data_IF_993710044275
#
_entry.id   IF_993710044275
#
_cell.length_a   1.000
_cell.length_b   1.000
_cell.length_c   1.000
_cell.angle_alpha   90.00
_cell.angle_beta   90.00
_cell.angle_gamma   90.00
#
_symmetry.space_group_name_H-M   'P 1'
#
loop_
_entity.id
_entity.type
_entity.pdbx_description
1 polymer ?
#
# COMPACT_ATOMS: atom_id res chain seq x y z
N UNK A 1 -35.14 18.21 31.04
CA UNK A 1 -36.07 18.63 30.18
C UNK A 1 -35.33 19.88 30.11
N UNK A 2 -34.32 20.19 28.80
CA UNK A 2 -34.50 20.30 27.83
C UNK A 2 -35.57 21.67 27.54
N UNK A 3 -34.83 22.92 26.72
CA UNK A 3 -35.58 24.02 26.08
C UNK A 3 -33.50 24.82 25.88
N UNK A 4 -33.11 25.00 24.48
CA UNK A 4 -34.31 25.87 23.20
C UNK A 4 -33.07 25.69 22.19
N UNK A 5 -33.79 24.53 20.98
CA UNK A 5 -34.61 24.27 20.31
C UNK A 5 -35.10 26.19 19.86
N UNK A 6 -34.37 26.57 18.75
CA UNK A 6 -34.90 27.45 17.97
C UNK A 6 -33.96 27.74 16.57
N UNK A 7 -33.56 26.67 15.89
CA UNK A 7 -33.80 26.55 14.28
C UNK A 7 -34.25 25.83 13.28
N UNK A 8 -35.05 25.65 13.42
CA UNK A 8 -36.68 24.56 12.76
C UNK A 8 -36.91 25.62 11.64
N UNK A 9 -36.87 25.10 10.31
CA UNK A 9 -37.42 25.01 8.68
C UNK A 9 -36.34 25.88 8.00
N UNK A 10 -35.79 25.04 7.31
CA UNK A 10 -35.97 24.74 5.31
C UNK A 10 -36.63 23.91 5.23
N UNK A 11 -37.90 23.62 4.72
CA UNK A 11 -38.87 22.03 3.92
C UNK A 11 -38.25 21.93 2.54
N UNK A 12 -38.24 20.34 2.22
CA UNK A 12 -39.09 19.70 1.38
C UNK A 12 -38.74 19.88 -0.01
N UNK A 13 -37.29 19.31 -0.68
CA UNK A 13 -37.61 18.56 -2.98
C UNK A 13 -37.00 17.50 -2.00
N UNK A 14 -37.21 16.21 -1.96
CA UNK A 14 -38.00 15.49 -3.39
C UNK A 14 -36.38 14.29 -3.54
N UNK A 15 -36.64 13.04 -3.05
CA UNK A 15 -37.89 11.72 -3.28
C UNK A 15 -36.82 10.83 -4.09
N UNK A 16 -36.85 9.18 -3.45
CA UNK A 16 -36.51 8.24 -3.62
C UNK A 16 -35.00 7.86 -3.66
N UNK A 17 -34.28 7.04 -3.38
CA UNK A 17 -35.14 5.45 -3.78
C UNK A 17 -34.40 4.89 -2.20
N UNK A 18 -35.16 4.29 -0.85
CA UNK A 18 -34.99 3.19 -0.43
C UNK A 18 -35.11 2.11 -1.48
N UNK A 19 -33.84 0.83 -1.04
CA UNK A 19 -34.56 -0.29 -1.69
C UNK A 19 -33.02 -1.07 -0.86
N UNK A 20 -33.54 -1.59 0.33
CA UNK A 20 -32.57 -2.62 1.02
C UNK A 20 -32.90 -4.26 -0.05
N UNK A 21 -31.92 -4.93 0.10
CA UNK A 21 -32.33 -6.17 -0.54
C UNK A 21 -33.48 -6.88 -0.09
N UNK A 22 -34.70 -6.63 -0.01
CA UNK A 22 -35.66 -7.94 -0.49
C UNK A 22 -35.55 -8.69 -1.86
N UNK A 23 -35.14 -9.94 -1.50
CA UNK A 23 -35.20 -10.89 -2.32
C UNK A 23 -36.18 -11.50 -2.69
N UNK A 24 -37.17 -10.56 -3.61
CA UNK A 24 -38.25 -10.62 -3.82
C UNK A 24 -38.18 -11.29 -5.90
N UNK A 25 -38.13 -12.42 -5.82
CA UNK A 25 -38.30 -13.10 -7.38
C UNK A 25 -38.30 -12.34 -8.46
N UNK A 26 -37.21 -11.78 -9.32
CA UNK A 26 -37.15 -10.80 -10.18
C UNK A 26 -38.91 -11.65 -11.25
N UNK A 27 -39.35 -10.44 -11.80
CA UNK A 27 -40.13 -11.15 -13.28
C UNK A 27 -38.94 -11.59 -13.79
N UNK A 28 -38.85 -12.62 -14.52
CA UNK A 28 -37.89 -12.98 -15.64
C UNK A 28 -37.84 -11.92 -16.91
N UNK A 29 -36.87 -11.91 -17.25
CA UNK A 29 -36.62 -10.71 -18.20
C UNK A 29 -37.34 -11.07 -19.60
N UNK A 30 -38.26 -10.10 -20.07
CA UNK A 30 -39.12 -9.90 -21.57
C UNK A 30 -38.40 -10.79 -22.39
N UNK A 31 -38.79 -11.47 -23.09
CA UNK A 31 -37.68 -12.81 -24.35
C UNK A 31 -37.22 -11.17 -25.23
N UNK A 32 -36.28 -10.79 -25.19
CA UNK A 32 -35.60 -9.99 -25.81
C UNK A 32 -34.87 -10.38 -27.06
N UNK A 33 -35.73 -10.04 -28.58
CA UNK A 33 -35.25 -10.32 -29.51
C UNK A 33 -34.08 -10.47 -30.07
N UNK A 34 -33.55 -11.31 -30.81
CA UNK A 34 -31.59 -11.61 -30.66
C UNK A 34 -31.28 -10.82 -31.49
N UNK A 35 -31.82 -10.10 -32.36
CA UNK A 35 -31.45 -8.87 -32.93
C UNK A 35 -30.96 -7.44 -31.95
N UNK A 36 -31.79 -7.34 -31.42
CA UNK A 36 -31.92 -6.33 -30.11
C UNK A 36 -30.97 -6.41 -29.16
N UNK A 37 -30.39 -7.70 -28.99
CA UNK A 37 -29.27 -8.31 -28.01
C UNK A 37 -27.93 -7.86 -28.53
N UNK A 38 -28.21 -8.13 -29.86
CA UNK A 38 -26.64 -8.14 -30.64
C UNK A 38 -26.41 -6.80 -31.13
N UNK A 39 -27.40 -5.70 -31.06
CA UNK A 39 -27.07 -4.30 -31.13
C UNK A 39 -26.44 -3.71 -30.39
N UNK A 40 -27.22 -3.76 -28.78
CA UNK A 40 -26.38 -3.40 -27.56
C UNK A 40 -25.33 -4.33 -27.39
N UNK A 41 -24.88 -5.41 -27.28
CA UNK A 41 -23.53 -5.77 -27.49
C UNK A 41 -22.72 -5.06 -28.04
N UNK A 42 -23.03 -4.24 -30.20
CA UNK A 42 -22.04 -4.19 -30.63
C UNK A 42 -21.83 -2.64 -29.68
N UNK A 43 -23.13 -1.92 -29.09
CA UNK A 43 -22.38 -0.84 -28.69
C UNK A 43 -22.11 -0.33 -27.51
N UNK A 44 -22.11 -1.67 -26.10
CA UNK A 44 -21.14 -1.76 -25.70
C UNK A 44 -19.78 -1.83 -25.78
N UNK A 45 -19.36 -2.84 -26.88
CA UNK A 45 -18.15 -3.13 -27.28
C UNK A 45 -17.55 -1.99 -28.14
N UNK A 46 -18.25 -1.10 -28.04
CA UNK A 46 -17.62 0.42 -29.07
C UNK A 46 -17.21 1.11 -28.05
N UNK A 47 -18.22 1.30 -27.09
CA UNK A 47 -18.00 2.03 -25.73
C UNK A 47 -16.75 1.81 -24.84
N UNK A 48 -16.96 0.90 -24.49
CA UNK A 48 -15.61 0.01 -23.75
C UNK A 48 -14.14 0.12 -24.83
N UNK A 49 -14.49 0.14 -26.51
CA UNK A 49 -12.64 0.56 -26.66
C UNK A 49 -12.84 2.11 -26.93
N UNK A 50 -13.54 2.60 -26.39
CA UNK A 50 -13.48 4.38 -26.29
C UNK A 50 -13.46 4.85 -25.00
N UNK A 51 -13.44 3.98 -23.80
CA UNK A 51 -13.38 3.78 -22.59
C UNK A 51 -11.92 3.47 -22.09
N UNK A 52 -11.42 2.26 -22.58
CA UNK A 52 -10.02 1.61 -23.10
C UNK A 52 -8.79 2.68 -23.57
N UNK A 53 -9.14 3.19 -24.67
CA UNK A 53 -8.00 4.31 -25.57
C UNK A 53 -8.19 5.96 -24.39
N UNK A 54 -9.57 6.13 -23.87
CA UNK A 54 -9.31 7.50 -23.17
C UNK A 54 -8.43 7.20 -21.44
N UNK A 55 -8.44 5.78 -21.05
CA UNK A 55 -7.79 5.50 -20.31
C UNK A 55 -6.39 5.21 -20.09
N UNK A 56 -5.67 5.00 -21.43
CA UNK A 56 -4.22 4.78 -22.05
C UNK A 56 -4.02 5.98 -22.00
N UNK A 57 -4.55 7.02 -22.94
CA UNK A 57 -3.99 8.40 -22.92
C UNK A 57 -4.13 9.08 -21.52
N UNK A 58 -4.95 8.36 -20.37
CA UNK A 58 -4.86 9.67 -19.45
C UNK A 58 -3.72 8.68 -18.65
N UNK A 59 -3.36 7.41 -18.65
CA UNK A 59 -2.29 6.88 -18.07
C UNK A 59 -0.57 7.38 -18.47
N UNK A 60 -0.96 7.53 -19.79
CA UNK A 60 0.31 8.34 -20.54
C UNK A 60 1.10 9.60 -20.02
N UNK A 61 -0.69 10.16 -19.81
CA UNK A 61 -0.24 11.84 -19.70
C UNK A 61 0.37 11.72 -17.75
N UNK A 62 -0.13 11.02 -17.13
CA UNK A 62 0.43 10.68 -15.98
C UNK A 62 1.72 10.80 -16.03
N UNK A 63 2.59 9.75 -16.48
CA UNK A 63 3.56 9.11 -16.76
C UNK A 63 4.57 10.73 -17.80
N UNK A 64 3.97 10.94 -18.70
CA UNK A 64 4.93 12.16 -18.95
C UNK A 64 5.01 13.97 -17.97
N UNK A 65 4.01 13.22 -17.41
CA UNK A 65 4.08 14.80 -16.06
C UNK A 65 4.84 14.39 -15.29
N UNK A 66 4.93 12.78 -14.69
CA UNK A 66 5.97 12.77 -13.76
C UNK A 66 7.58 12.52 -14.50
N UNK A 67 7.89 12.30 -15.68
CA UNK A 67 8.82 12.07 -16.45
C UNK A 67 9.59 13.43 -16.30
N UNK A 68 8.54 14.74 -16.57
CA UNK A 68 8.96 16.09 -16.36
C UNK A 68 9.05 16.58 -15.47
N UNK A 69 8.62 16.35 -13.82
CA UNK A 69 9.05 16.84 -12.79
C UNK A 69 9.72 16.05 -12.24
N UNK A 70 10.20 14.88 -12.42
CA UNK A 70 11.52 13.64 -11.62
C UNK A 70 12.61 13.32 -12.44
N UNK A 71 12.68 13.90 -13.34
CA UNK A 71 14.08 13.58 -14.22
C UNK A 71 14.84 14.92 -13.44
N UNK A 72 16.05 14.77 -13.45
CA UNK A 72 16.86 15.53 -13.33
C UNK A 72 16.88 16.43 -14.67
N UNK A 73 16.86 17.73 -15.00
CA UNK A 73 17.21 18.68 -15.87
C UNK A 73 18.52 18.68 -16.16
N UNK A 74 19.44 17.65 -16.45
CA UNK A 74 21.11 17.89 -17.22
C UNK A 74 20.80 19.19 -17.54
N UNK A 75 21.69 20.00 -16.79
CA UNK A 75 21.32 21.36 -16.80
C UNK A 75 22.82 21.85 -17.98
N UNK A 76 21.99 22.11 -18.95
CA UNK A 76 23.31 23.14 -20.06
C UNK A 76 24.26 23.83 -19.38
N UNK A 77 25.71 23.78 -19.15
CA UNK A 77 26.13 24.57 -18.96
C UNK A 77 26.20 26.04 -19.40
N UNK A 78 26.40 27.23 -18.53
CA UNK A 78 26.73 28.34 -18.50
C UNK A 78 27.79 29.01 -17.72
N UNK A 79 28.58 29.48 -17.49
CA UNK A 79 29.84 30.16 -16.33
C UNK A 79 29.36 30.99 -15.91
N UNK A 80 29.60 31.64 -14.76
CA UNK A 80 30.08 32.43 -13.81
C UNK A 80 29.57 33.87 -13.40
N UNK A 81 29.11 34.26 -12.50
CA UNK A 81 29.53 35.04 -11.70
C UNK A 81 28.38 35.63 -10.43
N UNK A 82 28.88 35.58 -9.50
CA UNK A 82 28.83 36.62 -7.89
C UNK A 82 27.78 36.08 -7.29
N UNK A 83 28.06 35.99 -5.86
CA UNK A 83 27.11 36.54 -4.85
C UNK A 83 26.73 35.60 -3.69
N UNK A 84 27.50 35.77 -2.63
CA UNK A 84 27.11 35.39 -1.22
C UNK A 84 26.10 35.14 -0.38
N UNK A 85 24.83 34.01 -1.21
CA UNK A 85 24.12 34.16 -0.06
C UNK A 85 24.10 32.68 0.45
N UNK A 86 24.48 33.13 2.00
CA UNK A 86 24.35 32.07 2.83
C UNK A 86 23.27 31.23 3.01
N UNK A 87 22.75 30.47 2.29
CA UNK A 87 21.71 29.46 1.91
C UNK A 87 22.53 28.14 3.06
N UNK A 88 22.15 27.82 3.90
CA UNK A 88 22.37 26.37 4.39
C UNK A 88 21.29 25.85 4.16
N UNK A 89 21.50 25.09 3.14
CA UNK A 89 21.51 23.44 3.18
C UNK A 89 20.25 23.05 3.74
N UNK A 90 18.73 23.34 3.03
CA UNK A 90 17.68 22.49 3.15
C UNK A 90 17.95 21.64 2.49
N UNK A 91 18.83 20.61 2.46
CA UNK A 91 19.36 18.88 1.81
C UNK A 91 17.83 18.38 2.40
N UNK A 92 17.16 18.62 1.17
CA UNK A 92 16.04 17.84 1.36
C UNK A 92 16.91 16.12 1.50
N UNK A 93 16.95 15.58 2.07
CA UNK A 93 17.29 13.99 2.35
C UNK A 93 17.08 13.38 1.33
N UNK A 94 17.22 13.71 0.00
CA UNK A 94 17.33 12.35 -0.87
C UNK A 94 18.31 11.05 -0.40
N UNK A 95 18.23 10.33 0.11
CA UNK A 95 18.99 9.25 0.70
C UNK A 95 19.97 9.35 -0.43
N UNK A 96 20.99 8.93 -0.50
CA UNK A 96 22.21 9.35 -0.79
C UNK A 96 22.44 7.63 -1.70
N UNK A 97 22.21 7.18 -3.60
CA UNK A 97 22.17 6.22 -3.97
C UNK A 97 22.66 5.37 -3.40
N UNK A 98 21.97 3.74 -3.22
CA UNK A 98 22.85 2.89 -2.43
C UNK A 98 23.05 2.15 -3.91
N UNK A 99 24.64 1.64 -3.05
CA UNK A 99 25.80 1.20 -4.06
C UNK A 99 26.31 -0.25 -3.32
N UNK A 100 25.68 -1.26 -4.27
CA UNK A 100 26.57 -2.13 -4.32
C UNK A 100 25.85 -3.47 -5.09
N UNK A 101 25.70 -5.23 -4.37
CA UNK A 101 25.62 -6.04 -5.24
C UNK A 101 23.69 -5.97 -4.92
N UNK A 102 22.95 -6.48 -6.00
CA UNK A 102 21.46 -6.60 -6.09
C UNK A 102 21.17 -7.64 -5.66
N UNK A 103 20.45 -8.05 -4.76
CA UNK A 103 20.08 -9.22 -4.26
C UNK A 103 18.59 -9.38 -4.10
N UNK A 104 17.78 -10.34 -4.57
CA UNK A 104 16.04 -10.23 -4.45
C UNK A 104 16.14 -11.94 -3.39
N UNK A 105 15.76 -11.57 -2.11
CA UNK A 105 15.23 -12.59 -1.54
C UNK A 105 13.40 -12.98 -1.94
N UNK A 106 12.95 -13.88 -1.91
CA UNK A 106 11.34 -13.96 -1.69
C UNK A 106 11.21 -15.62 -1.16
N UNK A 107 10.10 -15.29 -0.27
CA UNK A 107 9.36 -16.67 0.37
C UNK A 107 8.12 -16.50 0.64
N UNK A 108 7.36 -17.59 0.68
CA UNK A 108 6.12 -17.93 0.75
C UNK A 108 5.85 -18.83 1.79
N UNK A 109 4.63 -18.34 2.48
CA UNK A 109 4.14 -19.62 3.52
C UNK A 109 2.71 -19.38 3.21
N UNK A 110 2.30 -21.11 4.14
CA UNK A 110 0.95 -21.29 3.62
C UNK A 110 0.00 -21.66 2.36
N UNK A 111 -0.75 -21.87 2.02
CA UNK A 111 -1.53 -22.46 1.34
C UNK A 111 -2.57 -21.21 0.41
N UNK A 112 -3.26 -21.90 -0.50
CA UNK A 112 -3.94 -21.16 -1.34
C UNK A 112 -4.68 -19.77 -1.41
N UNK A 113 -5.51 -20.54 -0.19
CA UNK A 113 -6.47 -19.40 0.64
C UNK A 113 -6.04 -18.91 1.96
N UNK A 114 -5.11 -19.39 2.82
CA UNK A 114 -3.97 -18.51 3.48
C UNK A 114 -2.26 -18.90 3.48
N UNK A 115 -2.21 -17.39 2.71
CA UNK A 115 -0.78 -17.71 2.39
C UNK A 115 0.03 -16.43 2.93
N UNK A 116 1.03 -16.33 2.89
CA UNK A 116 1.94 -14.82 3.15
C UNK A 116 3.04 -15.34 1.88
N UNK A 117 3.04 -14.26 1.30
CA UNK A 117 4.51 -13.99 0.31
C UNK A 117 5.32 -12.76 0.48
N UNK A 118 6.34 -12.72 0.51
CA UNK A 118 7.48 -11.99 1.03
C UNK A 118 8.95 -11.60 0.21
N UNK A 119 8.35 -10.30 -0.49
CA UNK A 119 9.87 -10.20 -1.54
C UNK A 119 11.05 -8.71 -0.55
N UNK A 120 11.94 -8.82 -0.58
CA UNK A 120 12.65 -8.20 0.31
C UNK A 120 13.81 -7.47 -1.24
N UNK A 121 14.22 -6.69 -1.49
CA UNK A 121 15.28 -6.20 -2.29
C UNK A 121 16.29 -5.86 -1.18
N UNK A 122 17.65 -5.95 -1.51
CA UNK A 122 18.83 -5.85 -0.95
C UNK A 122 20.06 -5.28 -2.11
N UNK A 123 20.45 -3.73 -1.83
CA UNK A 123 21.76 -3.40 -2.24
C UNK A 123 22.66 -3.05 -1.38
N UNK A 124 23.55 -3.59 -1.81
CA UNK A 124 24.74 -4.03 -1.25
C UNK A 124 24.61 -4.03 0.31
N UNK A 125 24.01 -4.87 0.44
CA UNK A 125 23.61 -6.14 1.71
C UNK A 125 22.61 -4.99 2.76
N UNK A 126 21.85 -4.22 2.40
CA UNK A 126 21.44 -3.46 3.05
C UNK A 126 19.63 -3.34 2.19
N UNK A 127 18.62 -3.55 2.64
CA UNK A 127 17.19 -2.86 2.50
C UNK A 127 16.87 -2.04 1.61
N UNK A 128 16.83 -1.64 0.11
CA UNK A 128 15.93 -1.38 -0.27
C UNK A 128 14.21 -1.28 -0.58
N UNK A 129 13.69 -2.16 -0.42
CA UNK A 129 12.90 -2.32 -0.42
C UNK A 129 12.06 -3.63 0.20
N UNK A 130 10.89 -3.62 0.65
CA UNK A 130 10.17 -4.27 1.34
C UNK A 130 8.92 -4.84 1.41
N UNK A 131 8.16 -6.14 0.36
CA UNK A 131 6.97 -5.78 0.38
C UNK A 131 6.27 -6.99 0.78
N UNK A 132 5.33 -6.98 1.34
CA UNK A 132 4.28 -8.54 2.03
C UNK A 132 2.90 -8.16 1.76
N UNK A 133 2.92 -9.37 1.36
CA UNK A 133 1.28 -9.78 0.84
C UNK A 133 0.65 -10.80 1.46
N UNK A 134 -0.22 -10.75 2.11
CA UNK A 134 -1.03 -11.99 2.72
C UNK A 134 -2.56 -11.88 2.48
N UNK A 135 -2.95 -13.12 2.39
CA UNK A 135 -4.34 -13.18 1.41
C UNK A 135 -4.86 -14.24 2.81
N UNK A 136 -5.78 -13.52 3.41
CA UNK A 136 -6.98 -15.00 4.56
C UNK A 136 -8.51 -13.98 3.92
N UNK A 137 -8.67 -15.32 2.79
CA UNK A 137 -10.06 -15.18 2.31
C UNK A 137 -10.76 -15.21 3.79
N UNK A 138 -11.87 -13.87 3.46
CA UNK A 138 -12.40 -12.71 2.24
C UNK A 138 -11.09 -12.01 2.07
N UNK A 139 -10.19 -11.48 2.96
CA UNK A 139 -9.53 -10.65 3.56
C UNK A 139 -7.97 -10.78 2.84
N UNK A 140 -7.25 -9.44 2.36
CA UNK A 140 -5.71 -9.43 1.92
C UNK A 140 -5.16 -8.25 2.36
N UNK A 141 -3.81 -8.40 3.15
CA UNK A 141 -3.05 -7.40 3.08
C UNK A 141 -1.97 -6.97 2.10
N UNK A 142 -1.57 -6.23 1.78
CA UNK A 142 -0.74 -5.63 1.36
C UNK A 142 0.47 -4.79 1.93
N UNK A 143 1.48 -4.77 2.00
CA UNK A 143 2.34 -3.58 2.40
C UNK A 143 3.77 -3.60 1.26
N UNK A 144 4.10 -2.03 1.03
CA UNK A 144 4.81 -2.10 0.27
C UNK A 144 5.82 -0.90 0.82
N UNK A 145 6.87 -1.08 0.77
CA UNK A 145 8.01 -0.08 1.68
C UNK A 145 8.93 0.39 1.20
N UNK A 146 8.97 1.23 0.78
CA UNK A 146 10.42 1.53 -0.13
C UNK A 146 11.70 2.59 0.07
N UNK A 147 12.30 2.57 0.61
CA UNK A 147 13.92 3.16 1.35
C UNK A 147 13.52 4.53 0.00
N UNK A 148 13.94 5.48 0.93
CA UNK A 148 13.57 6.67 0.27
C UNK A 148 12.48 7.50 -0.32
N UNK A 149 11.18 7.21 0.10
CA UNK A 149 10.23 7.12 -0.62
C UNK A 149 9.31 8.20 0.59
N UNK A 150 8.11 9.17 -0.13
CA UNK A 150 7.75 9.72 0.96
C UNK A 150 6.47 9.93 1.99
N UNK A 151 6.87 8.38 2.21
CA UNK A 151 6.32 7.85 3.45
C UNK A 151 6.63 7.01 4.64
N UNK A 152 8.29 6.88 4.55
CA UNK A 152 8.90 6.19 5.53
C UNK A 152 10.51 6.77 5.17
N UNK A 153 10.88 6.66 6.73
CA UNK A 153 11.87 7.69 7.36
C UNK A 153 12.95 6.36 7.41
N UNK A 154 13.93 5.89 7.16
CA UNK A 154 14.96 5.24 7.44
C UNK A 154 16.43 5.55 8.07
N UNK A 155 16.57 5.08 9.03
CA UNK A 155 17.67 5.20 9.93
C UNK A 155 18.41 3.91 9.95
N UNK A 156 20.17 3.93 9.89
CA UNK A 156 20.48 3.04 9.70
C UNK A 156 21.60 3.43 11.14
N UNK A 157 21.74 2.09 11.96
CA UNK A 157 22.67 2.08 12.99
C UNK A 157 23.08 0.22 13.18
N UNK A 158 24.56 0.77 12.05
CA UNK A 158 24.94 -0.50 12.29
C UNK A 158 24.18 -1.54 11.66
N UNK A 159 24.06 -2.72 12.55
CA UNK A 159 23.09 -3.99 11.71
C UNK A 159 22.00 -3.87 11.96
N UNK A 160 21.46 -2.96 11.70
CA UNK A 160 19.66 -2.45 12.15
C UNK A 160 19.92 -1.36 11.76
N UNK A 161 18.35 -1.46 11.31
CA UNK A 161 18.31 -0.18 9.98
C UNK A 161 16.54 0.10 11.20
N UNK A 162 15.99 1.47 11.89
CA UNK A 162 14.69 1.47 12.72
C UNK A 162 13.74 2.55 10.73
N UNK A 163 12.78 1.68 10.65
CA UNK A 163 11.73 2.27 9.67
C UNK A 163 10.94 2.60 10.42
N UNK A 164 10.40 4.06 10.18
CA UNK A 164 9.31 4.88 11.41
C UNK A 164 8.72 5.10 9.65
N UNK A 165 7.25 5.15 10.00
CA UNK A 165 6.23 5.24 8.91
C UNK A 165 5.69 6.39 9.28
N UNK A 166 5.44 7.42 8.30
CA UNK A 166 4.60 8.63 8.46
C UNK A 166 3.26 8.78 8.97
N UNK A 167 3.09 9.49 9.54
CA UNK A 167 1.54 10.03 10.37
C UNK A 167 1.63 8.94 11.82
N UNK A 168 2.34 8.73 12.31
CA UNK A 168 2.72 7.77 13.14
C UNK A 168 1.92 6.29 13.09
N UNK A 169 1.99 6.02 12.23
CA UNK A 169 1.51 4.70 11.57
C UNK A 169 2.57 3.01 11.96
N UNK A 170 3.54 3.30 12.99
CA UNK A 170 4.19 2.94 13.73
C UNK A 170 5.59 2.68 12.92
N UNK A 171 6.60 1.79 13.47
CA UNK A 171 8.02 1.71 13.54
C UNK A 171 8.18 0.34 13.24
N UNK A 172 8.75 -0.22 12.59
CA UNK A 172 9.60 -2.18 12.47
C UNK A 172 11.33 -1.30 12.44
N UNK A 173 11.61 -2.53 13.15
CA UNK A 173 13.29 -2.44 12.74
C UNK A 173 13.85 -3.51 11.94
N UNK A 174 14.62 -3.52 11.01
CA UNK A 174 15.26 -4.35 10.26
C UNK A 174 16.86 -4.94 10.61
N UNK A 175 17.12 -6.23 11.11
CA UNK A 175 18.35 -6.55 11.49
C UNK A 175 18.68 -7.65 10.93
N UNK A 176 19.67 -7.03 10.05
CA UNK A 176 21.14 -7.87 9.04
C UNK A 176 21.44 -9.00 9.65
N UNK A 177 21.36 -10.12 9.92
CA UNK A 177 22.34 -11.60 10.19
C UNK A 177 22.88 -11.83 8.87
N UNK A 178 23.94 -12.45 8.84
CA UNK A 178 24.83 -13.17 8.16
C UNK A 178 23.68 -13.79 6.78
N UNK A 179 22.95 -14.57 7.47
CA UNK A 179 22.32 -15.29 6.42
C UNK A 179 20.97 -14.79 6.22
N UNK A 180 20.40 -14.46 7.52
CA UNK A 180 18.72 -13.71 7.15
C UNK A 180 18.40 -12.22 7.58
N UNK A 181 17.65 -11.73 6.93
CA UNK A 181 16.55 -10.47 7.70
C UNK A 181 15.83 -10.99 8.10
N UNK A 182 16.30 -10.51 9.56
CA UNK A 182 14.95 -10.14 10.35
C UNK A 182 13.98 -8.69 10.39
N UNK A 183 12.81 -8.85 9.93
CA UNK A 183 11.72 -7.55 10.62
C UNK A 183 11.17 -7.80 11.81
N UNK A 184 11.22 -6.76 12.63
CA UNK A 184 10.65 -6.69 13.68
C UNK A 184 9.54 -5.85 13.69
N UNK A 185 8.37 -5.82 13.72
CA UNK A 185 7.37 -4.67 13.72
C UNK A 185 6.37 -4.81 15.01
N UNK A 186 6.93 -2.95 15.22
CA UNK A 186 6.20 -2.60 16.67
C UNK A 186 4.90 -1.82 16.24
N UNK A 187 4.26 -1.96 16.80
CA UNK A 187 2.24 -1.24 16.46
C UNK A 187 2.43 -0.50 15.01
N UNK A 188 2.91 -1.29 14.32
CA UNK A 188 2.24 -0.44 13.05
C UNK A 188 1.21 -1.06 12.50
N UNK A 189 0.28 0.56 12.05
CA UNK A 189 -1.39 0.89 11.72
C UNK A 189 -1.75 -0.37 10.40
N UNK A 190 -2.36 -1.59 11.21
CA UNK A 190 -3.00 -2.78 9.92
C UNK A 190 -4.32 -1.61 9.32
N UNK A 191 -4.52 -0.59 9.72
CA UNK A 191 -5.61 -0.07 9.06
C UNK A 191 -5.17 0.19 7.53
N UNK A 192 -3.96 1.16 7.19
CA UNK A 192 -3.32 1.55 6.33
C UNK A 192 -3.11 0.35 4.99
N UNK A 193 -2.20 -0.98 5.60
CA UNK A 193 -1.87 -1.48 4.86
C UNK A 193 -3.01 -2.90 4.48
N UNK A 194 -3.72 -2.98 5.52
CA UNK A 194 -4.43 -4.49 5.32
C UNK A 194 -5.98 -3.84 5.33
N UNK A 195 -6.52 -2.68 5.61
CA UNK A 195 -8.40 -2.43 5.53
C UNK A 195 -8.62 -2.33 7.09
N UNK A 196 -8.03 -2.80 7.90
CA UNK A 196 -8.62 -3.16 9.34
C UNK A 196 -7.84 -2.61 10.98
N UNK A 197 -9.08 -2.00 11.90
CA UNK A 197 -8.43 -1.40 12.67
C UNK A 197 -7.31 -2.43 13.51
N UNK A 198 -6.44 -1.91 14.32
CA UNK A 198 -5.85 -2.57 15.18
C UNK A 198 -4.41 -2.54 14.72
N UNK A 199 -3.28 -2.71 15.11
CA UNK A 199 -1.93 -3.14 15.25
C UNK A 199 -1.03 -4.58 14.86
N UNK A 200 -0.04 -3.80 13.72
CA UNK A 200 0.47 -5.65 13.30
C UNK A 200 1.89 -5.09 14.41
N UNK A 201 2.24 -6.25 15.09
CA UNK A 201 2.96 -6.44 16.69
C UNK A 201 3.67 -7.87 16.28
N UNK A 202 4.91 -8.13 15.44
CA UNK A 202 5.68 -9.59 15.37
C UNK A 202 6.51 -9.40 14.62
N UNK A 203 7.02 -10.43 14.05
CA UNK A 203 8.36 -10.48 13.15
C UNK A 203 8.26 -11.41 12.21
N UNK A 204 9.28 -11.47 11.35
CA UNK A 204 9.24 -11.88 9.94
C UNK A 204 10.87 -12.09 9.67
N UNK A 205 11.03 -13.59 9.67
CA UNK A 205 12.56 -13.43 9.05
C UNK A 205 12.72 -14.36 7.68
N UNK A 206 13.08 -13.62 6.84
CA UNK A 206 13.73 -14.24 5.41
C UNK A 206 15.51 -14.62 5.65
N UNK A 207 15.57 -15.73 5.07
CA UNK A 207 16.62 -16.60 4.91
C UNK A 207 17.02 -16.52 3.42
N UNK A 208 18.70 -16.62 3.56
CA UNK A 208 18.77 -16.34 1.86
C UNK A 208 19.05 -17.87 1.37
N UNK A 209 18.17 -17.94 0.14
CA UNK A 209 18.68 -19.59 -0.41
C UNK A 209 17.25 -20.53 0.77
N UNK A 210 16.78 -19.65 0.98
CA UNK A 210 15.35 -20.36 1.45
C UNK A 210 14.04 -19.81 0.77
N UNK A 211 13.21 -20.62 0.11
CA UNK A 211 12.14 -20.41 -0.18
C UNK A 211 10.91 -20.21 0.91
N UNK A 212 11.05 -20.57 2.39
CA UNK A 212 9.77 -20.75 3.15
C UNK A 212 10.71 -19.44 4.46
N UNK A 213 9.50 -18.70 4.89
CA UNK A 213 9.68 -17.42 5.53
C UNK A 213 9.32 -18.09 7.13
N UNK A 214 10.01 -17.58 8.03
CA UNK A 214 9.43 -17.47 9.40
C UNK A 214 8.85 -16.28 9.35
N UNK A 215 7.56 -16.61 10.15
CA UNK A 215 6.31 -15.63 10.55
C UNK A 215 5.65 -15.95 11.65
N UNK A 216 5.98 -14.83 12.63
CA UNK A 216 5.42 -14.62 14.63
C UNK A 216 4.78 -13.30 14.75
N UNK A 217 3.13 -13.54 15.23
CA UNK A 217 2.75 -11.98 15.60
C UNK A 217 1.77 -11.48 14.13
N UNK A 218 2.82 -11.67 13.04
CA UNK A 218 2.29 -10.69 12.25
C UNK A 218 0.88 -11.14 11.41
N UNK A 219 0.46 -12.30 11.75
CA UNK A 219 -0.89 -12.96 10.90
C UNK A 219 -1.84 -12.80 12.10
N UNK A 220 -1.73 -13.05 13.54
CA UNK A 220 -2.73 -12.96 14.51
C UNK A 220 -3.65 -12.27 14.75
N UNK A 221 -4.74 -13.00 14.61
CA UNK A 221 -6.25 -12.15 15.12
C UNK A 221 -5.98 -10.83 15.79
N UNK A 222 -6.67 -9.83 15.98
CA UNK A 222 -6.49 -9.10 17.56
C UNK A 222 -7.23 -9.75 18.59
N UNK A 223 -8.03 -10.83 18.50
CA UNK A 223 -8.59 -11.16 19.02
C UNK A 223 -8.05 -12.68 19.69
N UNK A 224 -6.84 -13.00 19.00
CA UNK A 224 -5.85 -14.03 19.53
C UNK A 224 -4.70 -13.58 20.27
N UNK A 225 -4.51 -12.66 20.01
CA UNK A 225 -3.33 -11.77 20.92
C UNK A 225 -4.67 -11.66 22.51
N UNK A 226 -5.73 -10.69 22.35
CA UNK A 226 -6.26 -10.69 23.65
C UNK A 226 -6.17 -11.91 24.38
N UNK A 227 -7.01 -12.91 23.97
CA UNK A 227 -7.40 -14.43 24.33
C UNK A 227 -5.47 -15.03 25.08
N UNK A 228 -4.60 -14.60 24.20
CA UNK A 228 -3.19 -15.13 24.47
C UNK A 228 -2.81 -14.62 25.59
N UNK A 229 -3.19 -13.11 25.91
CA UNK A 229 -2.26 -12.34 27.11
C UNK A 229 -3.35 -12.43 27.98
N UNK A 230 -4.93 -12.98 27.78
CA UNK A 230 -5.79 -13.14 28.73
C UNK A 230 -5.51 -14.59 29.40
N UNK A 231 -4.69 -15.43 28.99
CA UNK A 231 -4.36 -17.21 29.24
C UNK A 231 -3.35 -16.95 29.80
N UNK A 232 -2.30 -16.27 30.25
CA UNK A 232 -0.92 -15.94 30.37
C UNK A 232 -1.16 -14.89 31.73
N UNK A 233 -2.35 -14.71 32.15
CA UNK A 233 -2.53 -14.24 33.46
C UNK A 233 -3.36 -15.13 34.43
#
# INVERSE_FOLDING_TARGET
>A
MNANQALKLIPVILACCVAGLASAKLPEPPPMNPAKAAEVRKKQAELAKKDAEALAKAQDRVVSHYKKQHMPVQQAAVPAKGGPHNSVALLKQQGSPMRGKQERLSCKLGTEDQHARIAVELVGGRVKSFAYYSKWKPRTCSVHIVRDDSWSRWEDTGSLTKVTLNEEKGTFLIDYVRRSVKFLFRDVDRERFCGMEGKISGSLTVTRGKNQCELEGVMDQGEDIMRQASAAS
#
